data_IF_547621859637
#
_entry.id   IF_547621859637
#
_cell.length_a   1.000
_cell.length_b   1.000
_cell.length_c   1.000
_cell.angle_alpha   90.00
_cell.angle_beta   90.00
_cell.angle_gamma   90.00
#
_symmetry.space_group_name_H-M   'P 1'
#
loop_
_entity.id
_entity.type
_entity.pdbx_description
1 polymer ?
#
# COMPACT_ATOMS: atom_id res chain seq x y z
N UNK A 1 7.66 2.40 4.03
CA UNK A 1 7.12 0.92 4.74
C UNK A 1 6.72 0.50 3.36
N UNK A 2 6.16 0.34 2.49
CA UNK A 2 6.14 -1.28 1.22
C UNK A 2 7.68 -1.62 0.96
N UNK A 3 7.74 -0.86 0.24
CA UNK A 3 9.46 -1.02 -0.64
C UNK A 3 10.55 -2.01 0.51
N UNK A 4 10.89 -1.48 2.15
CA UNK A 4 11.39 -2.42 2.91
C UNK A 4 10.78 -3.77 3.15
N UNK A 5 9.22 -4.19 2.81
CA UNK A 5 8.53 -5.07 3.31
C UNK A 5 9.01 -6.27 2.01
N UNK A 6 9.22 -5.79 0.36
CA UNK A 6 9.19 -6.47 -0.39
C UNK A 6 10.82 -6.19 -1.04
N UNK A 7 11.75 -5.78 -0.77
CA UNK A 7 13.32 -5.43 -1.04
C UNK A 7 14.14 -6.70 0.05
N UNK A 8 13.88 -7.13 0.49
CA UNK A 8 14.73 -8.69 1.53
C UNK A 8 15.23 -7.95 2.04
N UNK A 9 15.24 -6.53 2.42
CA UNK A 9 16.61 -6.01 3.55
C UNK A 9 15.58 -6.03 4.76
N UNK A 10 14.44 -6.44 5.18
CA UNK A 10 13.93 -6.60 6.21
C UNK A 10 13.26 -8.28 6.36
N UNK A 11 13.31 -9.06 7.46
CA UNK A 11 12.69 -9.93 7.53
C UNK A 11 11.39 -9.95 7.90
N UNK A 12 10.01 -9.96 7.36
CA UNK A 12 8.93 -10.01 7.43
C UNK A 12 8.49 -11.11 7.62
N UNK A 13 7.49 -11.56 8.39
CA UNK A 13 7.01 -13.38 8.94
C UNK A 13 5.56 -13.23 7.56
N UNK A 14 5.62 -14.10 6.95
CA UNK A 14 4.62 -14.30 6.33
C UNK A 14 3.66 -15.70 6.82
N UNK A 15 2.43 -15.79 5.84
CA UNK A 15 2.38 -16.88 6.64
C UNK A 15 2.64 -18.31 5.56
N UNK A 16 1.94 -19.29 6.55
CA UNK A 16 1.86 -20.85 6.07
C UNK A 16 2.91 -20.61 4.77
N UNK A 17 1.69 -19.58 3.41
CA UNK A 17 2.13 -20.45 2.06
C UNK A 17 2.93 -19.41 1.99
N UNK A 18 3.68 -18.33 2.50
CA UNK A 18 4.66 -17.44 2.15
C UNK A 18 3.96 -16.25 1.41
N UNK A 19 2.55 -15.53 1.96
CA UNK A 19 2.20 -14.52 1.30
C UNK A 19 2.37 -13.55 3.04
N UNK A 20 2.47 -12.07 2.65
CA UNK A 20 2.74 -11.22 3.50
C UNK A 20 1.20 -10.99 3.88
N UNK A 21 1.13 -10.59 5.61
CA UNK A 21 0.34 -10.29 6.20
C UNK A 21 0.40 -8.68 6.28
N UNK A 22 -0.68 -7.72 6.19
CA UNK A 22 -0.70 -6.32 5.97
C UNK A 22 -2.08 -6.07 6.77
N UNK A 23 -2.04 -5.38 8.04
CA UNK A 23 -2.74 -5.09 8.44
C UNK A 23 -3.77 -3.75 7.63
N UNK A 24 -4.24 -4.25 6.86
CA UNK A 24 -5.11 -3.09 6.12
C UNK A 24 -6.91 -3.39 5.92
N UNK A 25 -7.13 -2.12 5.86
CA UNK A 25 -8.75 -2.18 4.77
C UNK A 25 -8.68 -2.89 2.93
N UNK A 26 -9.14 -3.64 3.21
CA UNK A 26 -8.70 -4.30 1.60
C UNK A 26 -9.41 -3.65 0.11
N UNK A 27 -10.52 -2.85 0.81
CA UNK A 27 -10.81 -2.07 -0.31
C UNK A 27 -10.01 -0.86 -0.40
N UNK A 28 -9.09 -0.18 0.56
CA UNK A 28 -8.38 0.81 0.51
C UNK A 28 -7.34 0.36 -0.61
N UNK A 29 -6.78 -0.66 0.31
CA UNK A 29 -5.15 -1.45 -0.23
C UNK A 29 -5.34 -1.70 -2.10
N UNK A 30 -6.44 -1.91 -2.32
CA UNK A 30 -7.02 -1.60 -3.69
C UNK A 30 -6.38 -0.56 -4.63
N UNK A 31 -6.70 0.29 -4.01
CA UNK A 31 -6.29 1.59 -4.51
C UNK A 31 -5.26 1.98 -4.71
N UNK A 32 -4.38 1.53 -3.08
CA UNK A 32 -2.87 1.66 -2.86
C UNK A 32 -2.24 0.77 -4.43
N UNK A 33 -2.23 -0.29 -4.66
CA UNK A 33 -2.08 -1.32 -6.12
C UNK A 33 -2.14 -0.47 -7.30
N UNK A 34 -3.26 -0.28 -7.30
CA UNK A 34 -3.95 0.96 -8.64
C UNK A 34 -2.78 2.04 -8.27
N UNK A 35 -2.59 2.60 -7.78
CA UNK A 35 -1.96 3.70 -7.40
C UNK A 35 -0.35 3.36 -7.86
N UNK A 36 0.21 1.93 -7.21
CA UNK A 36 1.63 1.55 -8.14
C UNK A 36 1.61 1.26 -9.30
N UNK A 37 0.56 0.59 -9.60
CA UNK A 37 0.68 0.43 -11.22
C UNK A 37 0.46 1.56 -12.17
N UNK A 38 -0.56 2.63 -11.87
CA UNK A 38 -0.45 3.92 -12.90
C UNK A 38 -0.27 5.03 -12.42
N UNK A 39 0.02 4.94 -10.94
CA UNK A 39 -0.01 6.57 -10.38
C UNK A 39 -0.99 7.56 -10.65
N UNK A 40 -2.16 6.50 -10.57
CA UNK A 40 -3.61 7.11 -10.11
C UNK A 40 -4.34 7.00 -8.73
N UNK A 41 -5.00 8.17 -8.76
CA UNK A 41 -5.53 8.16 -7.07
C UNK A 41 -7.13 8.30 -7.45
N UNK A 42 -7.91 7.53 -6.71
CA UNK A 42 -9.29 7.18 -7.15
C UNK A 42 -9.86 8.82 -6.83
N UNK A 43 -10.78 9.07 -7.49
CA UNK A 43 -12.03 9.98 -7.30
C UNK A 43 -13.08 9.83 -6.03
N UNK A 44 -12.90 10.85 -5.34
CA UNK A 44 -14.80 11.48 -4.37
C UNK A 44 -14.28 11.18 -3.16
N UNK A 45 -14.97 10.80 -1.80
CA UNK A 45 -15.01 11.13 -1.08
C UNK A 45 -13.38 9.89 -0.13
N UNK A 46 -13.49 8.97 -0.91
CA UNK A 46 -12.28 7.69 -0.69
C UNK A 46 -10.71 8.39 -0.78
N UNK A 47 -10.59 9.39 -1.41
CA UNK A 47 -9.37 10.08 -1.73
C UNK A 47 -8.70 10.27 -0.87
N UNK A 48 -9.35 10.93 0.26
CA UNK A 48 -8.27 11.55 1.56
C UNK A 48 -7.58 10.04 2.54
N UNK A 49 -8.67 9.08 2.68
CA UNK A 49 -7.88 7.81 3.04
C UNK A 49 -7.00 7.09 2.53
N UNK A 50 -6.95 7.56 1.02
CA UNK A 50 -6.23 6.89 0.30
C UNK A 50 -5.10 7.11 0.28
N UNK A 51 -5.15 9.13 0.51
CA UNK A 51 -3.51 9.50 0.66
C UNK A 51 -3.18 9.09 2.02
N UNK A 52 -3.39 9.03 2.98
CA UNK A 52 -3.40 8.73 4.34
C UNK A 52 -2.43 7.16 4.34
N UNK A 53 -2.99 6.53 3.55
CA UNK A 53 -2.54 4.88 3.61
C UNK A 53 -1.47 5.01 2.92
N UNK A 54 -1.45 5.92 1.90
CA UNK A 54 -0.06 6.07 1.14
C UNK A 54 0.73 6.66 1.37
N UNK A 55 0.85 7.64 2.89
CA UNK A 55 1.85 7.81 3.38
C UNK A 55 2.70 7.25 4.43
N UNK A 56 1.42 6.67 5.11
CA UNK A 56 1.92 5.08 5.79
C UNK A 56 2.54 4.38 5.22
N UNK A 57 1.98 3.69 4.53
CA UNK A 57 3.35 2.85 3.27
C UNK A 57 4.25 3.60 2.73
N UNK A 58 4.33 4.76 2.79
CA UNK A 58 6.08 5.75 2.99
C UNK A 58 5.39 6.09 1.24
N UNK A 59 4.89 6.12 0.57
CA UNK A 59 4.53 6.32 -0.76
C UNK A 59 4.02 8.25 -1.04
N UNK A 60 4.29 8.36 -2.08
CA UNK A 60 3.51 9.71 -2.28
C UNK A 60 3.81 10.27 -3.26
N UNK A 61 2.24 10.70 -3.40
CA UNK A 61 1.69 11.29 -4.76
C UNK A 61 2.65 11.91 -5.22
N UNK A 62 3.70 12.57 -5.95
CA UNK A 62 4.11 13.86 -7.05
C UNK A 62 3.19 14.10 -7.42
N UNK A 63 2.68 15.31 -6.77
CA UNK A 63 1.52 16.44 -7.90
C UNK A 63 2.17 16.95 -9.06
#
# INVERSE_FOLDING_TARGET
MLASMISGRQEIDKDKDGRYVIDCDSKIFDHILEFLRFESLPYGNVVDAVLEYLEFFGLRAVR
#
